data_IF_146712982916
#
_entry.id   IF_146712982916
#
_cell.length_a   1.000
_cell.length_b   1.000
_cell.length_c   1.000
_cell.angle_alpha   90.00
_cell.angle_beta   90.00
_cell.angle_gamma   90.00
#
_symmetry.space_group_name_H-M   'P 1'
#
loop_
_entity.id
_entity.type
_entity.pdbx_description
1 polymer ?
#
# COMPACT_ATOMS: atom_id res chain seq x y z
N UNK A 1 16.40 -11.40 37.84
CA UNK A 1 14.63 -11.38 38.21
C UNK A 1 14.38 -11.47 36.44
N UNK A 2 13.90 -12.51 36.13
CA UNK A 2 13.49 -12.83 34.61
C UNK A 2 12.19 -13.05 34.58
N UNK A 3 11.16 -11.57 34.22
CA UNK A 3 9.93 -11.33 34.61
C UNK A 3 9.22 -12.48 33.32
N UNK A 4 8.39 -13.59 33.75
CA UNK A 4 8.11 -14.67 32.83
C UNK A 4 6.81 -14.43 32.42
N UNK A 5 6.56 -13.79 31.63
CA UNK A 5 5.18 -13.47 31.45
C UNK A 5 4.87 -12.48 30.15
N UNK A 6 5.45 -13.08 28.87
CA UNK A 6 5.13 -12.83 28.10
C UNK A 6 4.28 -14.31 27.15
N UNK A 7 3.33 -14.24 27.73
CA UNK A 7 2.12 -14.88 27.33
C UNK A 7 1.82 -14.54 25.75
N UNK A 8 2.22 -15.14 24.80
CA UNK A 8 1.53 -14.57 23.39
C UNK A 8 0.75 -13.99 23.38
N UNK A 9 0.50 -12.53 23.29
CA UNK A 9 -1.19 -12.50 23.32
C UNK A 9 -2.03 -12.74 22.32
N UNK A 10 -3.06 -12.75 21.92
CA UNK A 10 -3.88 -12.59 20.51
C UNK A 10 -3.42 -12.41 19.34
N UNK A 11 -2.96 -10.59 19.66
CA UNK A 11 -1.95 -10.35 18.41
C UNK A 11 -0.80 -11.25 17.99
N UNK A 12 -0.10 -11.69 18.71
CA UNK A 12 0.96 -12.15 18.60
C UNK A 12 1.07 -14.17 17.96
N UNK A 13 -0.73 -14.41 18.04
CA UNK A 13 -0.71 -15.45 17.57
C UNK A 13 -0.72 -15.50 16.39
N UNK A 14 -2.03 -13.87 15.72
CA UNK A 14 -2.02 -13.55 14.82
C UNK A 14 -0.98 -13.51 13.60
N UNK A 15 -0.17 -12.74 14.22
CA UNK A 15 1.05 -12.36 13.41
C UNK A 15 1.85 -13.62 13.33
N UNK A 16 2.02 -14.52 14.03
CA UNK A 16 2.48 -16.07 13.64
C UNK A 16 1.91 -17.18 12.54
N UNK A 17 0.72 -16.53 12.51
CA UNK A 17 -0.13 -17.34 11.61
C UNK A 17 -0.41 -16.71 10.28
N UNK A 18 -0.10 -15.69 10.38
CA UNK A 18 1.01 -14.67 9.48
C UNK A 18 1.83 -15.05 8.54
N UNK A 19 2.84 -16.00 9.55
CA UNK A 19 4.69 -16.13 9.29
C UNK A 19 4.79 -16.60 8.23
N UNK A 20 5.19 -15.31 7.50
CA UNK A 20 6.06 -15.42 6.40
C UNK A 20 5.11 -14.99 5.05
N UNK A 21 3.98 -14.49 5.29
CA UNK A 21 3.45 -13.94 4.05
C UNK A 21 4.17 -13.34 2.81
N UNK A 22 4.89 -14.12 2.22
CA UNK A 22 5.36 -13.26 0.80
C UNK A 22 4.79 -12.64 0.38
N UNK A 23 4.61 -11.16 0.92
CA UNK A 23 3.03 -10.96 0.58
C UNK A 23 3.13 -10.44 -1.05
N UNK A 24 1.98 -10.78 -1.62
CA UNK A 24 2.46 -10.37 -3.06
C UNK A 24 2.51 -8.99 -3.76
N UNK A 25 2.18 -7.93 -2.06
CA UNK A 25 2.30 -6.66 -2.52
C UNK A 25 4.26 -6.21 -2.44
N UNK A 26 4.92 -7.12 -1.58
CA UNK A 26 6.29 -6.95 -1.41
C UNK A 26 6.97 -7.89 -2.62
N UNK A 27 6.11 -8.60 -3.21
CA UNK A 27 6.46 -8.68 -4.66
C UNK A 27 6.32 -7.91 -5.72
N UNK A 28 5.43 -7.55 -5.92
CA UNK A 28 5.48 -6.26 -6.91
C UNK A 28 6.19 -5.31 -6.26
N UNK A 29 6.30 -4.80 -5.37
CA UNK A 29 7.30 -3.58 -4.94
C UNK A 29 8.74 -3.75 -5.19
N UNK A 30 9.34 -5.44 -5.55
CA UNK A 30 10.62 -5.37 -5.87
C UNK A 30 10.21 -5.44 -7.77
N UNK A 31 9.35 -6.05 -8.12
CA UNK A 31 9.57 -6.04 -9.41
C UNK A 31 8.97 -4.63 -10.37
N UNK A 32 8.36 -3.50 -9.33
CA UNK A 32 8.00 -2.53 -10.22
C UNK A 32 8.99 -1.18 -9.55
N UNK A 33 9.74 -0.88 -10.90
CA UNK A 33 10.34 0.51 -10.61
C UNK A 33 9.38 1.66 -10.38
N UNK A 34 9.03 1.93 -8.95
CA UNK A 34 8.40 2.64 -8.90
C UNK A 34 8.96 4.41 -8.95
N UNK A 35 10.42 4.75 -8.91
CA UNK A 35 11.30 6.06 -9.43
C UNK A 35 10.51 6.40 -11.01
N UNK A 36 10.85 5.69 -11.63
CA UNK A 36 10.27 5.74 -13.25
C UNK A 36 8.97 5.99 -13.31
N UNK A 37 7.69 5.54 -12.69
CA UNK A 37 6.34 5.42 -12.76
C UNK A 37 6.77 6.83 -12.28
N UNK A 38 6.69 7.32 -11.01
CA UNK A 38 6.73 8.37 -10.65
C UNK A 38 7.22 9.85 -11.17
N UNK A 39 8.22 9.82 -12.00
CA UNK A 39 8.80 10.90 -12.45
C UNK A 39 7.82 10.34 -13.91
N UNK A 40 7.08 9.70 -14.63
CA UNK A 40 6.12 9.95 -15.68
C UNK A 40 5.05 10.36 -15.34
N UNK A 41 4.17 9.66 -14.13
CA UNK A 41 3.19 10.84 -13.82
C UNK A 41 3.15 11.84 -13.26
N UNK A 42 4.49 12.45 -12.55
CA UNK A 42 4.66 14.05 -12.74
C UNK A 42 4.98 14.64 -13.93
N UNK A 43 5.56 14.06 -14.91
CA UNK A 43 5.40 14.87 -16.00
C UNK A 43 3.89 14.90 -16.67
N UNK A 44 3.07 13.81 -16.48
CA UNK A 44 1.84 13.51 -17.60
C UNK A 44 0.55 14.34 -16.67
N UNK A 45 0.85 14.35 -15.23
CA UNK A 45 -0.25 14.71 -14.20
C UNK A 45 0.05 15.74 -13.07
N UNK A 46 -0.04 17.05 -13.90
CA UNK A 46 0.39 18.16 -13.17
C UNK A 46 -0.83 19.15 -12.72
N UNK A 47 -1.51 17.88 -11.77
CA UNK A 47 -2.76 18.57 -11.28
C UNK A 47 -2.57 19.07 -9.97
N UNK A 48 -2.40 20.45 -9.68
CA UNK A 48 -2.10 21.08 -8.28
C UNK A 48 -2.59 21.76 -7.23
N UNK A 49 -3.92 21.08 -7.91
CA UNK A 49 -5.62 21.44 -7.27
C UNK A 49 -6.67 20.48 -7.51
N UNK A 50 -7.02 19.81 -6.38
CA UNK A 50 -8.54 19.51 -5.87
C UNK A 50 -9.33 20.11 -6.67
N UNK A 51 -10.44 19.93 -7.59
CA UNK A 51 -11.69 20.05 -7.51
C UNK A 51 -12.61 21.41 -6.28
N UNK A 52 -11.79 20.36 -5.30
CA UNK A 52 -12.29 21.17 -3.32
C UNK A 52 -11.32 22.00 -2.94
N UNK A 53 -10.43 22.40 -3.51
CA UNK A 53 -9.40 23.44 -3.40
C UNK A 53 -8.33 22.76 -2.58
N UNK A 54 -8.31 22.19 -2.24
CA UNK A 54 -7.01 20.97 -0.89
C UNK A 54 -6.43 20.52 -2.11
N UNK A 55 -4.95 20.44 -1.42
CA UNK A 55 -3.76 19.70 -2.16
C UNK A 55 -4.33 18.76 -3.05
N UNK A 56 -4.04 18.49 -4.35
CA UNK A 56 -4.16 17.19 -4.93
C UNK A 56 -3.18 16.40 -4.11
N UNK A 57 -3.78 14.68 -4.41
CA UNK A 57 -3.26 13.77 -3.82
C UNK A 57 -2.33 13.81 -4.84
N UNK A 58 -0.82 13.20 -4.09
CA UNK A 58 0.05 13.17 -4.89
C UNK A 58 0.11 12.14 -5.85
N UNK A 59 0.62 11.56 -6.91
CA UNK A 59 -0.12 11.29 -8.24
C UNK A 59 0.48 9.38 -7.83
N UNK A 60 1.83 9.39 -7.09
CA UNK A 60 1.78 8.17 -7.22
C UNK A 60 1.28 7.27 -5.87
N UNK A 61 1.01 7.95 -4.96
CA UNK A 61 0.12 7.11 -3.81
C UNK A 61 -1.70 6.69 -4.39
N UNK A 62 -1.43 7.92 -5.67
CA UNK A 62 -3.29 7.52 -6.15
C UNK A 62 -2.84 6.72 -7.06
N UNK A 63 -1.79 6.31 -7.73
CA UNK A 63 -1.81 5.08 -8.28
C UNK A 63 -1.83 3.91 -7.51
N UNK A 64 -0.96 4.11 -7.06
CA UNK A 64 -1.23 2.64 -5.89
C UNK A 64 -2.64 2.04 -5.08
N UNK A 65 -3.43 3.07 -5.34
CA UNK A 65 -4.20 3.04 -4.80
C UNK A 65 -5.06 2.75 -5.65
N UNK A 66 -5.33 2.82 -6.84
CA UNK A 66 -5.91 2.11 -7.87
C UNK A 66 -5.05 0.80 -8.70
N UNK A 67 -3.82 0.62 -8.41
CA UNK A 67 -3.28 -1.03 -8.46
C UNK A 67 -4.21 -1.78 -7.52
N UNK A 68 -3.73 -1.36 -6.04
CA UNK A 68 -5.06 -2.50 -4.56
C UNK A 68 -6.49 -2.40 -5.41
N UNK A 69 -7.25 -1.55 -5.60
CA UNK A 69 -8.14 -1.53 -6.00
C UNK A 69 -8.57 -2.75 -7.30
N UNK A 70 -7.65 -2.31 -8.27
CA UNK A 70 -7.27 -3.50 -9.51
C UNK A 70 -7.34 -4.87 -9.00
N UNK A 71 -6.34 -5.09 -8.50
CA UNK A 71 -6.19 -6.39 -7.97
C UNK A 71 -7.03 -7.10 -6.85
N UNK A 72 -7.58 -6.18 -6.04
CA UNK A 72 -8.47 -6.50 -5.22
C UNK A 72 -10.65 -6.91 -5.46
N UNK A 73 -10.60 -6.37 -6.51
CA UNK A 73 -11.95 -6.46 -7.71
C UNK A 73 -12.60 -5.69 -7.03
N UNK A 74 -12.13 -4.51 -5.79
CA UNK A 74 -13.10 -3.62 -5.25
C UNK A 74 -14.18 -2.99 -6.29
N UNK A 75 -13.43 -2.96 -7.41
CA UNK A 75 -14.37 -2.48 -8.57
C UNK A 75 -15.62 -2.89 -8.87
N UNK A 76 -16.22 -4.29 -8.46
CA UNK A 76 -17.55 -4.89 -8.74
C UNK A 76 -18.79 -4.70 -7.89
N UNK A 77 -18.26 -4.05 -6.80
CA UNK A 77 -19.71 -3.33 -6.09
C UNK A 77 -20.00 -1.95 -5.90
N UNK A 78 -20.40 -1.20 -7.12
CA UNK A 78 -21.16 -0.26 -7.31
C UNK A 78 -22.00 -0.27 -8.30
#
# INVERSE_FOLDING_TARGET
MIDKFTTKGFADYFIEQRGYVNTFLEKIDTFIDWKNIESLLNKKYKKVESADGRPAYPPLPMFKLLLLQRWNNLSDFF
#
